data_IF_545047691471
#
_entry.id   IF_545047691471
#
_cell.length_a   1.000
_cell.length_b   1.000
_cell.length_c   1.000
_cell.angle_alpha   90.00
_cell.angle_beta   90.00
_cell.angle_gamma   90.00
#
_symmetry.space_group_name_H-M   'P 1'
#
loop_
_entity.id
_entity.type
_entity.pdbx_description
1 polymer ?
#
# COMPACT_ATOMS: atom_id res chain seq x y z
N UNK A 1 -5.90 10.48 16.04
CA UNK A 1 -7.03 11.18 15.20
C UNK A 1 -7.83 10.00 14.89
N UNK A 2 -9.18 9.86 15.06
CA UNK A 2 -10.06 8.72 15.31
C UNK A 2 -10.36 8.27 13.72
N UNK A 3 -10.72 7.22 13.57
CA UNK A 3 -11.18 6.96 11.80
C UNK A 3 -12.54 7.60 11.79
N UNK A 4 -13.72 7.82 12.76
CA UNK A 4 -14.48 8.51 12.43
C UNK A 4 -14.47 9.90 11.61
N UNK A 5 -13.64 10.60 12.51
CA UNK A 5 -13.34 11.70 12.14
C UNK A 5 -12.75 12.15 10.59
N UNK A 6 -11.89 11.16 10.29
CA UNK A 6 -11.18 10.88 8.92
C UNK A 6 -12.10 10.80 7.96
N UNK A 7 -12.93 9.86 8.24
CA UNK A 7 -14.36 9.13 7.15
C UNK A 7 -14.90 10.72 6.83
N UNK A 8 -15.65 11.28 7.89
CA UNK A 8 -16.15 12.67 7.91
C UNK A 8 -15.21 13.56 7.13
N UNK A 9 -14.28 13.47 7.42
CA UNK A 9 -13.58 14.93 6.65
C UNK A 9 -13.25 14.22 5.56
N UNK A 10 -13.16 13.00 4.66
CA UNK A 10 -13.49 12.58 3.67
C UNK A 10 -14.24 12.88 2.54
N UNK A 11 -15.37 12.57 2.99
CA UNK A 11 -17.00 12.88 2.89
C UNK A 11 -16.92 14.30 2.53
N UNK A 12 -16.71 15.28 3.32
CA UNK A 12 -16.85 16.77 3.59
C UNK A 12 -15.76 17.39 2.49
N UNK A 13 -14.21 16.45 1.79
CA UNK A 13 -13.53 17.07 0.95
C UNK A 13 -13.93 17.03 -0.83
N UNK A 14 -14.77 15.36 -0.71
CA UNK A 14 -15.78 15.26 -1.93
C UNK A 14 -16.15 16.06 -2.23
N UNK A 15 -16.86 16.98 -1.64
CA UNK A 15 -18.65 17.29 -1.91
C UNK A 15 -18.06 18.74 -2.04
N UNK A 16 -17.21 19.59 -1.17
CA UNK A 16 -16.99 21.03 -0.98
C UNK A 16 -15.37 21.16 -1.17
N UNK A 17 -14.23 20.54 -1.63
CA UNK A 17 -13.16 20.74 -1.82
C UNK A 17 -12.64 21.48 -0.74
N UNK A 18 -12.95 21.47 0.29
CA UNK A 18 -12.12 22.67 1.78
C UNK A 18 -11.26 22.34 2.16
N UNK A 19 -10.15 23.74 1.72
CA UNK A 19 -8.50 23.63 2.13
C UNK A 19 -8.47 22.98 3.43
N UNK A 20 -9.43 23.58 4.66
CA UNK A 20 -8.99 22.76 6.03
C UNK A 20 -9.11 21.59 6.15
N UNK A 21 -10.09 21.19 5.21
CA UNK A 21 -10.24 19.76 5.67
C UNK A 21 -9.14 19.06 5.00
N UNK A 22 -8.43 19.58 3.67
CA UNK A 22 -7.68 19.36 2.98
C UNK A 22 -6.41 19.14 3.70
N UNK A 23 -6.23 20.28 4.64
CA UNK A 23 -4.81 19.80 5.52
C UNK A 23 -5.19 19.13 6.51
N UNK A 24 -5.74 18.82 7.17
CA UNK A 24 -6.50 18.02 8.22
C UNK A 24 -6.47 16.67 7.42
N UNK A 25 -6.11 15.93 6.48
CA UNK A 25 -6.18 14.97 5.79
C UNK A 25 -4.52 15.03 5.66
N UNK A 26 -4.47 16.02 4.87
CA UNK A 26 -2.51 16.12 4.98
C UNK A 26 -1.71 15.63 6.45
N UNK A 27 -2.17 16.27 7.41
CA UNK A 27 -1.69 16.44 9.22
C UNK A 27 -1.88 15.02 9.25
N UNK A 28 -3.32 13.93 9.02
CA UNK A 28 -3.56 12.66 9.26
C UNK A 28 -2.45 11.84 8.56
N UNK A 29 -1.74 11.89 7.21
CA UNK A 29 -0.92 11.19 6.60
C UNK A 29 0.21 10.77 6.36
N UNK A 30 0.69 12.09 7.74
CA UNK A 30 2.08 12.52 8.12
C UNK A 30 2.17 11.99 9.34
N UNK A 31 1.08 11.42 10.05
CA UNK A 31 0.56 11.01 11.53
C UNK A 31 0.81 9.89 11.62
N UNK A 32 2.01 9.13 12.96
CA UNK A 32 2.19 7.67 12.94
C UNK A 32 1.21 7.00 13.14
N UNK A 33 0.28 7.38 13.81
CA UNK A 33 -1.30 6.49 14.01
C UNK A 33 -1.85 6.48 12.63
N UNK A 34 -1.37 6.92 11.32
CA UNK A 34 -1.61 6.13 9.85
C UNK A 34 -1.00 5.09 9.52
N UNK A 35 -0.01 4.54 10.05
CA UNK A 35 0.44 3.22 9.77
C UNK A 35 -0.51 1.98 10.47
N UNK A 36 -0.95 2.49 11.41
CA UNK A 36 -2.85 0.98 11.99
C UNK A 36 -3.58 1.67 11.46
N UNK A 37 -4.22 3.12 10.74
CA UNK A 37 -5.79 3.33 10.49
C UNK A 37 -5.75 3.14 9.22
N UNK A 38 -5.14 2.96 8.40
CA UNK A 38 -5.28 2.58 6.81
C UNK A 38 -5.79 1.41 6.46
N UNK A 39 -5.53 -0.09 7.53
CA UNK A 39 -6.04 -0.97 7.12
C UNK A 39 -7.42 -1.14 7.48
N UNK A 40 -8.02 -0.42 8.18
CA UNK A 40 -9.18 -0.09 8.74
C UNK A 40 -10.16 0.69 7.34
N UNK A 41 -9.35 1.76 6.65
CA UNK A 41 -9.90 2.36 5.50
C UNK A 41 -9.99 1.63 4.40
N UNK A 42 -8.97 0.48 4.41
CA UNK A 42 -8.95 -0.24 2.96
C UNK A 42 -9.99 -1.61 3.21
N UNK A 43 -11.00 -1.64 4.02
CA UNK A 43 -12.20 -2.52 4.43
C UNK A 43 -12.65 -2.68 3.10
N UNK A 44 -12.99 -3.72 2.57
CA UNK A 44 -13.76 -3.57 1.25
C UNK A 44 -15.15 -3.53 1.17
N UNK A 45 -15.71 -3.76 2.62
CA UNK A 45 -16.94 -2.35 3.24
C UNK A 45 -17.32 -1.22 2.68
N UNK A 46 -15.96 -0.27 3.06
CA UNK A 46 -16.09 1.27 2.97
C UNK A 46 -15.95 1.40 1.77
N UNK A 47 -16.93 2.94 1.76
CA UNK A 47 -16.72 3.76 0.27
C UNK A 47 -15.50 3.61 -0.34
N UNK A 48 -15.50 3.51 -1.69
CA UNK A 48 -14.65 3.64 -2.87
C UNK A 48 -13.61 4.71 -2.11
N UNK A 49 -13.86 6.03 -1.99
CA UNK A 49 -13.21 7.25 -1.73
C UNK A 49 -12.28 7.02 -0.55
N UNK A 50 -12.91 6.30 0.73
CA UNK A 50 -12.28 6.12 1.86
C UNK A 50 -11.22 4.69 1.72
N UNK A 51 -11.41 3.56 1.03
CA UNK A 51 -10.62 2.59 0.36
C UNK A 51 -9.15 3.43 -0.42
N UNK A 52 -9.70 4.28 -1.62
CA UNK A 52 -8.55 5.05 -2.33
C UNK A 52 -7.58 5.61 -1.75
N UNK A 53 -8.40 6.87 -0.35
CA UNK A 53 -7.50 7.23 0.44
C UNK A 53 -6.47 6.57 1.23
N UNK A 54 -6.97 5.64 1.77
CA UNK A 54 -6.49 4.56 2.72
C UNK A 54 -4.97 3.73 2.09
N UNK A 55 -4.98 3.36 0.76
CA UNK A 55 -4.27 2.86 -0.21
C UNK A 55 -3.17 3.95 -0.93
N UNK A 56 -3.38 5.12 -0.42
CA UNK A 56 -2.90 6.42 -1.18
C UNK A 56 -1.70 6.71 -0.15
N UNK A 57 -2.38 6.32 1.49
CA UNK A 57 -1.82 6.87 2.45
C UNK A 57 -0.65 6.26 2.66
N UNK A 58 -0.93 4.66 3.00
CA UNK A 58 -0.35 3.50 2.68
C UNK A 58 1.02 3.56 1.95
N UNK A 59 0.37 4.23 0.59
CA UNK A 59 2.00 4.22 -0.07
C UNK A 59 3.15 5.43 0.36
N UNK A 60 2.25 6.56 0.89
CA UNK A 60 3.12 7.28 0.90
C UNK A 60 3.89 7.59 2.47
N UNK A 61 3.19 6.32 3.47
CA UNK A 61 4.18 5.75 4.59
C UNK A 61 5.27 4.95 3.94
N UNK A 62 5.04 4.29 2.99
CA UNK A 62 6.02 3.40 2.60
C UNK A 62 7.17 4.48 1.97
N UNK A 63 6.48 4.91 1.07
CA UNK A 63 7.80 5.73 0.12
C UNK A 63 8.41 7.12 1.03
N UNK A 64 7.72 7.72 2.01
CA UNK A 64 8.45 9.13 2.45
C UNK A 64 8.76 8.90 3.49
N UNK A 65 7.76 7.70 4.82
CA UNK A 65 8.09 7.78 6.25
C UNK A 65 8.33 6.38 6.54
N UNK A 66 9.22 5.58 5.47
CA UNK A 66 9.94 4.41 6.18
C UNK A 66 10.76 4.38 7.29
N UNK A 67 11.21 5.07 7.97
CA UNK A 67 12.06 5.44 9.33
C UNK A 67 10.95 5.70 10.50
N UNK A 68 9.59 5.89 9.90
CA UNK A 68 8.37 5.74 11.36
C UNK A 68 8.43 4.45 11.88
N UNK A 69 8.78 3.20 10.94
CA UNK A 69 8.62 1.60 11.08
C UNK A 69 9.91 0.74 11.65
N UNK A 70 9.48 0.21 12.83
CA UNK A 70 10.58 -0.38 13.45
C UNK A 70 10.80 -1.51 12.31
N UNK A 71 12.14 -2.53 12.30
CA UNK A 71 12.74 -3.51 11.83
C UNK A 71 12.37 -4.78 11.69
N UNK A 72 11.67 -4.38 13.41
CA UNK A 72 11.03 -5.92 13.61
C UNK A 72 9.20 -6.03 12.63
N UNK A 73 8.46 -4.72 12.53
CA UNK A 73 7.35 -4.98 12.32
C UNK A 73 7.45 -4.94 11.02
N UNK A 74 8.35 -5.19 10.00
CA UNK A 74 8.92 -5.18 8.13
C UNK A 74 7.87 -6.72 7.81
N UNK A 75 8.10 -7.26 8.71
CA UNK A 75 7.54 -8.86 8.26
C UNK A 75 5.96 -8.79 8.15
N UNK A 76 5.39 -8.17 9.59
CA UNK A 76 4.20 -8.00 9.45
C UNK A 76 3.31 -6.85 8.96
N UNK A 77 4.56 -6.08 8.36
CA UNK A 77 3.68 -5.14 6.81
C UNK A 77 3.52 -5.49 5.64
N UNK A 78 4.39 -6.68 5.13
CA UNK A 78 4.31 -7.09 4.12
C UNK A 78 3.32 -8.01 4.32
N UNK A 79 3.35 -8.99 5.47
CA UNK A 79 1.94 -9.97 5.21
C UNK A 79 0.53 -9.00 5.23
N UNK A 80 0.74 -8.11 6.16
CA UNK A 80 -0.97 -7.14 6.13
C UNK A 80 -0.75 -6.85 4.59
N UNK A 81 0.00 -6.16 3.38
CA UNK A 81 0.10 -5.76 2.50
C UNK A 81 -0.72 -7.31 1.55
N UNK A 82 0.05 -7.97 1.57
CA UNK A 82 -0.07 -9.41 0.93
C UNK A 82 -1.50 -9.76 1.02
N UNK A 83 -1.85 -10.19 2.14
CA UNK A 83 -3.90 -10.51 2.58
C UNK A 83 -4.50 -9.29 1.95
N UNK A 84 -4.31 -7.90 1.77
CA UNK A 84 -5.06 -6.90 1.39
C UNK A 84 -5.35 -7.56 0.33
N UNK A 85 -4.19 -7.19 -0.41
CA UNK A 85 -3.90 -7.25 -2.15
C UNK A 85 -4.64 -8.85 -2.40
N UNK A 86 -4.39 -9.85 -1.57
CA UNK A 86 -5.47 -11.20 -1.91
C UNK A 86 -7.28 -10.48 -1.89
N UNK A 87 -7.73 -10.33 -0.72
CA UNK A 87 -8.35 -9.68 -0.53
C UNK A 87 -9.02 -8.99 -1.82
N UNK A 88 -8.26 -7.99 -1.64
CA UNK A 88 -9.09 -7.42 -3.28
C UNK A 88 -9.32 -7.84 -4.55
N UNK A 89 -8.38 -9.32 -4.68
CA UNK A 89 -8.23 -9.71 -6.15
C UNK A 89 -9.53 -11.25 -6.00
N UNK A 90 -9.63 -11.32 -4.57
CA UNK A 90 -11.10 -11.82 -4.51
C UNK A 90 -12.41 -11.25 -4.38
N UNK A 91 -12.22 -10.13 -4.02
CA UNK A 91 -13.45 -9.30 -3.49
C UNK A 91 -14.01 -8.68 -5.55
N UNK A 92 -13.32 -8.36 -6.00
CA UNK A 92 -13.27 -8.06 -7.33
C UNK A 92 -13.44 -6.05 -6.93
N UNK A 93 -12.61 -5.63 -6.12
CA UNK A 93 -12.34 -4.42 -5.45
C UNK A 93 -12.37 -3.45 -6.83
N UNK A 94 -12.18 -2.31 -6.29
CA UNK A 94 -12.38 -1.33 -7.40
C UNK A 94 -10.31 -1.54 -7.90
N UNK A 95 -10.46 -1.14 -9.30
CA UNK A 95 -9.10 -1.78 -10.02
C UNK A 95 -8.25 -0.57 -9.54
N UNK A 96 -8.52 1.10 -9.38
CA UNK A 96 -7.59 1.56 -9.25
C UNK A 96 -7.27 1.67 -7.63
N UNK A 97 -7.89 0.73 -6.53
CA UNK A 97 -7.40 0.52 -5.36
C UNK A 97 -6.48 -0.34 -5.71
N UNK A 98 -6.78 -1.55 -6.10
CA UNK A 98 -5.77 -3.02 -6.32
C UNK A 98 -4.71 -2.16 -7.23
N UNK A 99 -4.75 -1.68 -7.99
CA UNK A 99 -3.41 -1.33 -8.66
C UNK A 99 -3.10 -0.53 -7.58
N UNK A 100 -3.04 0.37 -6.81
CA UNK A 100 -2.66 1.26 -5.60
C UNK A 100 -1.82 0.57 -4.73
N UNK A 101 -2.64 -0.36 -4.57
CA UNK A 101 -1.95 -1.59 -3.07
C UNK A 101 -1.14 -2.51 -4.10
N UNK A 102 -0.84 -2.76 -5.22
CA UNK A 102 0.34 -3.17 -6.17
C UNK A 102 1.35 -2.32 -6.26
N UNK A 103 1.38 -0.60 -6.00
CA UNK A 103 2.24 -0.07 -5.75
C UNK A 103 3.10 0.22 -4.32
N UNK A 104 2.17 -0.15 -3.21
CA UNK A 104 2.70 -0.49 -1.90
C UNK A 104 3.14 -1.55 -1.66
N UNK A 105 3.11 -2.68 -2.85
CA UNK A 105 3.93 -3.82 -2.47
C UNK A 105 5.04 -3.52 -3.05
N UNK A 106 5.28 -2.78 -4.50
CA UNK A 106 6.70 -2.46 -4.76
C UNK A 106 7.06 -1.80 -4.14
N UNK A 107 6.60 -0.80 -3.55
CA UNK A 107 7.36 -0.08 -2.58
C UNK A 107 8.08 -0.59 -1.71
N UNK A 108 7.14 -1.42 -0.81
CA UNK A 108 7.56 -2.33 0.19
C UNK A 108 9.31 -2.92 -0.34
N UNK A 109 9.42 -3.65 -1.62
CA UNK A 109 10.18 -4.66 -2.06
C UNK A 109 11.34 -3.51 -2.19
N UNK A 110 11.46 -2.41 -2.93
CA UNK A 110 12.13 -1.69 -3.20
C UNK A 110 12.55 -1.00 -1.97
N UNK A 111 11.80 -1.37 -0.48
CA UNK A 111 12.42 -0.77 1.10
C UNK A 111 13.34 -1.67 1.22
N UNK A 112 12.90 -3.28 1.09
CA UNK A 112 13.35 -4.29 1.58
C UNK A 112 13.97 -5.28 1.36
N UNK A 113 14.34 -5.28 -0.09
CA UNK A 113 15.60 -5.85 -1.07
C UNK A 113 16.77 -5.01 -1.02
N UNK A 114 18.38 -6.15 -1.02
CA UNK A 114 18.01 -7.48 -0.67
C UNK A 114 18.30 -7.51 0.88
N UNK A 115 18.19 -6.57 1.60
CA UNK A 115 19.03 -7.13 2.70
C UNK A 115 18.03 -7.92 3.68
N UNK A 116 16.42 -7.55 3.24
CA UNK A 116 15.65 -7.93 4.60
C UNK A 116 14.75 -8.97 3.66
N UNK A 117 14.48 -8.96 2.41
CA UNK A 117 13.53 -9.77 1.84
C UNK A 117 14.33 -10.54 0.29
N UNK A 118 15.65 -11.05 0.38
CA UNK A 118 16.15 -11.23 -0.78
C UNK A 118 15.35 -12.17 -1.87
N UNK A 119 14.78 -13.18 -1.14
CA UNK A 119 13.68 -14.18 -2.22
C UNK A 119 12.28 -13.34 -2.30
N UNK A 120 12.19 -12.17 -2.54
CA UNK A 120 10.69 -11.04 -2.77
C UNK A 120 10.01 -12.47 -4.39
N UNK A 121 10.60 -11.91 -5.21
CA UNK A 121 9.49 -12.06 -6.26
C UNK A 121 9.24 -13.97 -6.30
N UNK A 122 10.22 -15.02 -5.55
CA UNK A 122 9.84 -16.27 -5.62
C UNK A 122 8.55 -16.67 -4.39
N UNK A 123 8.54 -15.98 -3.92
CA UNK A 123 7.80 -16.24 -2.35
C UNK A 123 6.52 -15.34 -2.98
N UNK A 124 6.72 -13.64 -3.61
CA UNK A 124 5.30 -13.34 -3.98
C UNK A 124 4.55 -14.44 -5.05
N UNK A 125 5.64 -15.10 -5.81
CA UNK A 125 4.47 -15.89 -6.72
C UNK A 125 3.77 -16.77 -6.24
N UNK A 126 5.01 -17.81 -5.28
CA UNK A 126 4.24 -18.91 -4.73
C UNK A 126 2.95 -18.48 -3.69
N UNK A 127 3.15 -17.00 -3.00
CA UNK A 127 1.68 -16.88 -2.45
C UNK A 127 0.38 -16.32 -2.86
N UNK A 128 0.67 -15.82 -4.47
CA UNK A 128 -0.05 -15.31 -4.86
C UNK A 128 -0.93 -16.80 -5.68
N UNK A 129 -0.30 -17.77 -5.85
CA UNK A 129 -0.42 -19.14 -7.16
C UNK A 129 -1.01 -19.52 -5.81
N UNK A 130 -0.76 -19.83 -4.47
CA UNK A 130 -1.48 -20.85 -4.02
C UNK A 130 -2.86 -19.82 -3.41
N UNK A 131 -3.03 -18.72 -2.85
CA UNK A 131 -4.17 -18.05 -2.48
C UNK A 131 -4.93 -17.44 -3.67
N UNK A 132 -4.93 -17.44 -4.66
CA UNK A 132 -5.61 -17.22 -5.97
C UNK A 132 -5.75 -18.59 -6.88
N UNK A 133 -6.09 -19.71 -6.10
CA UNK A 133 -5.91 -20.23 -7.16
C UNK A 133 -7.00 -20.84 -7.83
N UNK A 134 -8.11 -20.40 -7.27
CA UNK A 134 -9.36 -20.54 -7.17
C UNK A 134 -10.16 -18.87 -8.28
N UNK A 135 -9.49 -18.03 -8.17
CA UNK A 135 -9.78 -16.86 -8.94
C UNK A 135 -9.30 -17.24 -10.25
N UNK A 136 -10.02 -16.48 -11.22
CA UNK A 136 -10.23 -16.34 -12.72
C UNK A 136 -8.68 -15.43 -13.05
N UNK A 137 -7.79 -15.05 -11.77
CA UNK A 137 -6.82 -13.64 -11.97
C UNK A 137 -5.43 -14.95 -12.93
N UNK A 138 -5.07 -14.91 -13.34
CA UNK A 138 -3.74 -15.01 -13.97
C UNK A 138 -2.61 -14.16 -13.27
N UNK A 139 -1.90 -15.09 -12.42
CA UNK A 139 -1.17 -15.00 -11.19
C UNK A 139 0.01 -14.39 -11.64
N UNK A 140 0.35 -14.94 -13.28
CA UNK A 140 1.86 -14.70 -13.86
C UNK A 140 1.60 -13.10 -14.68
N UNK A 141 0.14 -12.73 -15.07
CA UNK A 141 0.02 -11.50 -15.48
C UNK A 141 -0.27 -10.64 -14.51
N UNK A 142 -0.47 -10.60 -13.17
CA UNK A 142 -0.18 -9.93 -11.97
C UNK A 142 1.35 -9.84 -11.69
N UNK A 143 2.16 -10.50 -11.67
CA UNK A 143 3.18 -10.65 -11.15
C UNK A 143 4.07 -9.44 -12.15
N UNK A 144 3.91 -9.96 -13.47
CA UNK A 144 4.44 -9.24 -14.84
C UNK A 144 4.04 -7.68 -14.42
N UNK A 145 2.54 -7.31 -13.89
CA UNK A 145 2.32 -5.80 -13.75
C UNK A 145 2.93 -5.61 -12.33
N UNK A 146 3.07 -6.38 -11.13
CA UNK A 146 4.12 -5.41 -10.28
C UNK A 146 5.58 -5.68 -10.79
N UNK A 147 6.27 -6.65 -11.89
CA UNK A 147 7.18 -6.26 -12.32
C UNK A 147 7.94 -5.36 -13.11
N UNK A 148 6.96 -4.82 -13.66
CA UNK A 148 6.87 -3.64 -14.86
C UNK A 148 6.53 -2.31 -14.07
N UNK A 149 5.82 -2.15 -12.64
CA UNK A 149 5.69 -0.93 -11.94
C UNK A 149 7.05 -0.78 -10.46
N UNK A 150 7.43 -2.16 -10.55
CA UNK A 150 8.91 -1.89 -9.61
C UNK A 150 9.86 -0.84 -9.96
N UNK A 151 9.98 -0.42 -11.44
CA UNK A 151 11.43 0.39 -11.95
C UNK A 151 10.84 2.19 -11.86
N UNK A 152 9.72 2.31 -12.29
CA UNK A 152 8.69 2.95 -11.81
C UNK A 152 8.95 3.59 -10.37
N UNK A 153 8.72 2.52 -9.03
CA UNK A 153 8.54 2.61 -7.99
C UNK A 153 10.04 2.96 -7.11
N UNK A 154 10.87 2.31 -8.00
CA UNK A 154 12.14 2.98 -7.69
C UNK A 154 12.98 4.24 -7.94
N UNK A 155 12.16 4.60 -8.84
CA UNK A 155 12.60 6.03 -8.90
C UNK A 155 11.76 7.25 -8.29
N UNK A 156 10.41 6.72 -7.80
CA UNK A 156 9.92 7.36 -7.18
C UNK A 156 9.66 7.29 -5.54
N UNK A 157 10.81 6.15 -4.84
CA UNK A 157 10.99 6.22 -3.52
C UNK A 157 12.27 7.10 -3.44
N UNK A 158 12.06 7.57 -2.22
CA UNK A 158 13.37 8.07 -1.86
C UNK A 158 14.18 7.76 -0.85
N UNK A 159 15.58 7.22 -1.77
CA UNK A 159 16.26 5.94 -0.84
C UNK A 159 18.04 7.30 -0.87
N UNK A 160 18.45 6.60 0.31
CA UNK A 160 19.96 7.53 0.35
C UNK A 160 20.95 6.38 -0.94
N UNK A 161 22.05 7.29 -1.55
CA UNK A 161 22.48 6.95 -2.42
C UNK A 161 22.91 5.69 -1.64
N UNK A 162 23.42 5.68 -0.90
CA UNK A 162 24.15 3.80 -0.45
C UNK A 162 23.35 3.14 -0.57
N UNK A 163 21.63 3.02 -0.14
CA UNK A 163 20.98 2.11 -0.43
C UNK A 163 20.51 1.99 -1.84
N UNK A 164 20.20 2.84 -2.67
CA UNK A 164 20.41 3.06 -4.12
C UNK A 164 21.41 2.09 -5.05
N UNK A 165 22.42 1.71 -4.16
CA UNK A 165 23.41 1.07 -4.89
C UNK A 165 23.28 -0.51 -4.60
N UNK A 166 22.83 -0.90 -3.31
CA UNK A 166 22.40 -2.11 -2.83
C UNK A 166 21.34 -3.30 -3.60
N UNK A 167 20.59 -2.33 -4.36
CA UNK A 167 18.95 -2.96 -4.43
C UNK A 167 19.56 -3.00 -6.10
#
# INVERSE_FOLDING_TARGET
>A
MSLETIERALAEFYCNQNIEVHKMLLEFQNSVDAWNLVWNMLDTSKPHEIQFFGATTLHIKITKQWLQLKQSDYMLLRDKIMDTLIKYYNSTGPSNVTNKLCYCLCAYVVRTVPNHWPDAIPQLMETFRNSLSQSSINVSVMILEILMALPEEFGATTLTNTRRNEV
#
